data_IF_418494809038
#
_entry.id   IF_418494809038
#
_cell.length_a   1.000
_cell.length_b   1.000
_cell.length_c   1.000
_cell.angle_alpha   90.00
_cell.angle_beta   90.00
_cell.angle_gamma   90.00
#
_symmetry.space_group_name_H-M   'P 1'
#
loop_
_entity.id
_entity.type
_entity.pdbx_description
1 polymer ?
#
# COMPACT_ATOMS: atom_id res chain seq x y z
N UNK A 1 -24.83 -8.23 -12.27
CA UNK A 1 -23.33 -9.10 -11.88
C UNK A 1 -22.58 -8.20 -11.89
N UNK A 2 -21.80 -8.21 -10.78
CA UNK A 2 -20.63 -7.29 -10.62
C UNK A 2 -19.25 -7.89 -11.33
N UNK A 3 -19.07 -7.08 -11.77
CA UNK A 3 -17.25 -7.58 -12.62
C UNK A 3 -16.33 -6.15 -12.62
N UNK A 4 -15.23 -5.62 -11.94
CA UNK A 4 -14.55 -5.09 -11.84
C UNK A 4 -13.66 -5.23 -12.17
N UNK A 5 -12.57 -4.21 -12.70
CA UNK A 5 -10.97 -4.97 -12.31
C UNK A 5 -10.52 -3.55 -11.92
N UNK A 6 -9.52 -3.87 -11.12
CA UNK A 6 -8.21 -2.72 -10.68
C UNK A 6 -6.93 -2.48 -10.71
N UNK A 7 -6.37 -1.56 -11.01
CA UNK A 7 -4.73 -1.89 -11.35
C UNK A 7 -3.89 -1.28 -9.93
N UNK A 8 -3.07 -1.87 -9.17
CA UNK A 8 -2.45 -1.44 -8.11
C UNK A 8 -0.90 -1.20 -8.95
N UNK A 9 -0.39 -0.19 -9.91
CA UNK A 9 0.72 -0.76 -10.42
C UNK A 9 1.40 -1.45 -11.10
N UNK A 10 0.32 -2.37 -11.69
CA UNK A 10 0.74 -3.96 -12.38
C UNK A 10 -0.04 -4.65 -11.41
N UNK A 11 -0.51 -5.09 -10.34
CA UNK A 11 -1.06 -5.88 -9.91
C UNK A 11 -2.82 -5.43 -10.12
N UNK A 12 -3.26 -6.52 -11.05
CA UNK A 12 -4.40 -6.28 -11.18
C UNK A 12 -4.83 -7.28 -11.01
N UNK A 13 -6.22 -6.83 -10.10
CA UNK A 13 -6.91 -7.97 -9.76
C UNK A 13 -8.69 -7.66 -10.86
N UNK A 14 -9.21 -8.83 -10.54
CA UNK A 14 -10.85 -9.04 -11.75
C UNK A 14 -11.60 -9.57 -10.34
N UNK A 15 -12.14 -8.89 -9.90
CA UNK A 15 -13.20 -9.07 -8.47
C UNK A 15 -15.04 -9.54 -9.62
N UNK A 16 -15.08 -10.26 -9.18
CA UNK A 16 -16.87 -10.57 -9.94
C UNK A 16 -17.60 -11.22 -8.66
N UNK A 17 -18.56 -10.49 -8.42
CA UNK A 17 -19.61 -11.05 -7.05
C UNK A 17 -21.26 -10.94 -7.94
N UNK A 18 -22.49 -11.63 -7.13
CA UNK A 18 -23.43 -12.12 -7.91
C UNK A 18 -24.18 -11.07 -7.59
N UNK A 19 -23.93 -9.98 -6.93
CA UNK A 19 -25.07 -8.87 -6.91
C UNK A 19 -24.09 -7.41 -7.33
N UNK A 20 -24.59 -6.40 -7.34
CA UNK A 20 -23.39 -4.61 -7.13
C UNK A 20 -22.98 -5.09 -5.78
N UNK A 21 -21.88 -4.32 -5.90
CA UNK A 21 -20.76 -3.80 -4.65
C UNK A 21 -20.44 -2.19 -5.21
N UNK A 22 -20.48 -1.51 -3.91
CA UNK A 22 -20.07 -0.29 -3.97
C UNK A 22 -18.34 -0.20 -4.08
N UNK A 23 -18.20 0.64 -4.43
CA UNK A 23 -16.42 0.96 -4.72
C UNK A 23 -16.80 2.43 -4.46
N UNK A 24 -16.10 2.85 -3.30
CA UNK A 24 -15.51 4.12 -2.91
C UNK A 24 -14.84 4.59 -4.08
N UNK A 25 -14.99 6.46 -3.60
CA UNK A 25 -14.06 7.41 -4.92
C UNK A 25 -12.93 7.54 -5.29
N UNK A 26 -12.11 7.20 -3.55
CA UNK A 26 -10.44 6.66 -3.84
C UNK A 26 -10.55 5.19 -4.47
N UNK A 27 -11.45 4.09 -4.43
CA UNK A 27 -11.31 2.88 -4.96
C UNK A 27 -11.05 2.89 -6.16
N UNK A 28 -12.42 3.40 -7.40
CA UNK A 28 -12.64 3.70 -8.61
C UNK A 28 -11.67 4.48 -9.10
N UNK A 29 -10.53 5.57 -8.58
CA UNK A 29 -9.26 6.22 -9.41
C UNK A 29 -8.76 4.51 -9.40
N UNK A 30 -8.36 3.98 -9.36
CA UNK A 30 -7.53 2.54 -9.77
C UNK A 30 -8.54 1.29 -10.73
N UNK A 31 -9.83 1.29 -10.91
CA UNK A 31 -10.35 1.19 -12.05
C UNK A 31 -9.52 0.78 -13.36
N UNK A 32 -9.52 -0.43 -14.16
CA UNK A 32 -9.27 -0.06 -15.50
C UNK A 32 -9.66 -1.22 -16.25
N UNK A 33 -9.48 -1.03 -17.21
CA UNK A 33 -10.27 -1.87 -18.57
C UNK A 33 -9.22 -2.84 -18.93
N UNK A 34 -8.01 -3.03 -18.63
CA UNK A 34 -7.27 -4.02 -19.00
C UNK A 34 -8.03 -5.32 -18.82
N UNK A 35 -8.02 -6.55 -19.46
CA UNK A 35 -8.43 -7.51 -19.29
C UNK A 35 -7.11 -8.91 -18.48
N UNK A 36 -6.12 -8.62 -18.78
CA UNK A 36 -4.63 -9.55 -18.42
C UNK A 36 -4.66 -8.71 -16.78
N UNK A 37 -6.03 -9.74 -15.63
CA UNK A 37 -6.11 -9.89 -14.68
C UNK A 37 -4.96 -10.90 -13.94
N UNK A 38 -3.79 -9.91 -12.91
CA UNK A 38 -3.07 -11.51 -12.33
C UNK A 38 -3.60 -12.04 -11.00
N UNK A 39 -4.92 -11.51 -10.85
CA UNK A 39 -5.59 -11.97 -9.85
C UNK A 39 -6.98 -12.25 -10.00
N UNK A 40 -7.76 -13.42 -9.95
CA UNK A 40 -8.97 -13.30 -10.23
C UNK A 40 -9.77 -13.85 -8.75
N UNK A 41 -10.85 -12.59 -8.34
CA UNK A 41 -11.38 -12.84 -7.20
C UNK A 41 -13.38 -13.25 -7.29
N UNK A 42 -13.44 -14.43 -6.98
CA UNK A 42 -14.75 -14.86 -7.27
C UNK A 42 -15.67 -14.42 -5.28
N UNK A 43 -16.41 -13.65 -5.66
CA UNK A 43 -17.29 -13.65 -4.18
C UNK A 43 -18.52 -14.13 -4.61
N UNK A 44 -18.99 -15.15 -3.17
CA UNK A 44 -20.16 -15.20 -3.33
C UNK A 44 -21.12 -15.66 -1.72
N UNK A 45 -22.04 -15.88 -1.71
CA UNK A 45 -23.08 -15.80 -0.14
C UNK A 45 -23.64 -17.13 -0.23
N UNK A 46 -23.55 -17.27 1.53
CA UNK A 46 -24.30 -18.82 1.84
C UNK A 46 -24.95 -18.73 3.31
N UNK A 47 -26.22 -19.20 3.12
CA UNK A 47 -27.19 -18.95 4.48
C UNK A 47 -26.11 -19.40 5.92
N UNK A 48 -25.59 -20.47 5.60
CA UNK A 48 -24.34 -21.36 5.83
C UNK A 48 -22.69 -21.00 5.56
N UNK A 49 -21.55 -20.90 6.67
CA UNK A 49 -20.55 -20.96 6.25
C UNK A 49 -19.85 -22.58 6.32
N UNK A 50 -18.98 -23.24 5.98
CA UNK A 50 -18.51 -23.99 6.25
C UNK A 50 -17.85 -24.64 7.65
N UNK A 51 -18.20 -25.70 8.61
CA UNK A 51 -17.31 -25.65 9.69
C UNK A 51 -16.32 -25.34 9.61
N UNK A 52 -15.14 -24.93 10.30
CA UNK A 52 -13.59 -24.94 10.31
C UNK A 52 -13.37 -25.97 10.61
N UNK A 53 -12.87 -26.74 9.95
CA UNK A 53 -11.81 -28.08 10.91
C UNK A 53 -10.20 -27.78 9.82
N UNK A 54 -9.19 -28.68 10.77
CA UNK A 54 -8.17 -28.90 10.46
C UNK A 54 -7.54 -29.07 9.10
N UNK A 55 -7.07 -28.71 8.31
CA UNK A 55 -6.44 -29.31 6.99
C UNK A 55 -7.25 -28.45 5.82
N UNK A 56 -8.64 -27.98 5.81
CA UNK A 56 -9.39 -27.56 4.93
C UNK A 56 -9.14 -26.76 4.04
N UNK A 57 -7.78 -25.52 4.34
CA UNK A 57 -6.79 -24.81 3.51
C UNK A 57 -7.84 -23.51 3.02
N UNK A 58 -8.76 -23.12 4.34
CA UNK A 58 -9.85 -21.69 4.33
C UNK A 58 -9.23 -20.89 5.51
N UNK A 59 -8.91 -19.86 4.75
CA UNK A 59 -9.21 -18.43 6.13
C UNK A 59 -10.07 -18.39 6.71
N UNK A 60 -10.57 -18.07 7.91
CA UNK A 60 -11.73 -18.09 8.57
C UNK A 60 -11.65 -16.32 8.97
N UNK A 61 -12.77 -15.38 8.74
CA UNK A 61 -12.90 -13.66 9.63
C UNK A 61 -14.15 -14.33 10.03
N UNK A 62 -13.82 -13.26 11.67
CA UNK A 62 -14.65 -13.48 12.47
C UNK A 62 -14.41 -11.86 12.82
N UNK A 63 -16.02 -11.46 13.39
CA UNK A 63 -16.42 -10.13 13.83
C UNK A 63 -16.20 -10.13 15.40
N UNK A 64 -14.86 -10.52 15.51
CA UNK A 64 -14.46 -10.56 17.51
C UNK A 64 -14.61 -9.06 18.03
N UNK A 65 -14.70 -7.72 17.44
CA UNK A 65 -15.16 -6.67 17.82
C UNK A 65 -16.18 -6.93 18.67
N UNK A 66 -17.39 -7.64 18.42
CA UNK A 66 -18.82 -7.41 19.21
C UNK A 66 -18.65 -8.75 19.58
N UNK A 67 -18.38 -10.11 19.87
CA UNK A 67 -18.37 -11.04 20.43
C UNK A 67 -17.42 -11.63 20.32
N UNK A 68 -16.37 -12.53 21.05
CA UNK A 68 -15.11 -13.25 21.36
C UNK A 68 -15.40 -14.34 20.84
N UNK A 69 -16.35 -15.09 20.74
CA UNK A 69 -17.09 -16.41 20.34
C UNK A 69 -17.76 -16.43 19.14
N UNK A 70 -18.05 -15.34 18.33
CA UNK A 70 -18.63 -14.79 16.86
C UNK A 70 -17.98 -16.18 15.97
N UNK A 71 -19.63 -16.43 15.19
CA UNK A 71 -18.92 -17.57 13.92
C UNK A 71 -18.48 -16.56 12.94
N UNK A 72 -17.31 -17.67 12.10
CA UNK A 72 -16.96 -16.85 11.11
C UNK A 72 -18.11 -16.10 10.00
N UNK A 73 -17.79 -14.67 9.75
CA UNK A 73 -18.96 -14.22 8.55
C UNK A 73 -17.97 -14.29 7.50
N UNK A 74 -16.93 -15.00 6.60
CA UNK A 74 -16.84 -14.84 5.66
C UNK A 74 -15.38 -16.19 5.90
N UNK A 75 -15.03 -16.81 4.55
CA UNK A 75 -14.32 -17.78 4.54
C UNK A 75 -13.47 -17.43 2.82
N UNK A 76 -11.97 -17.15 3.07
CA UNK A 76 -11.25 -16.95 1.95
C UNK A 76 -10.55 -18.41 1.84
N UNK A 77 -10.76 -18.87 0.57
CA UNK A 77 -10.05 -19.83 0.20
C UNK A 77 -8.99 -19.24 -1.73
N UNK A 78 -7.83 -19.68 -1.64
CA UNK A 78 -7.51 -20.48 -2.69
C UNK A 78 -5.95 -19.22 -2.67
N UNK A 79 -4.78 -19.69 -3.53
CA UNK A 79 -4.10 -18.95 -3.40
C UNK A 79 -3.27 -18.51 -5.19
N UNK A 80 -2.00 -17.90 -5.05
CA UNK A 80 -1.88 -17.16 -6.61
C UNK A 80 -2.83 -16.42 -7.22
N UNK A 81 -3.22 -16.96 -8.23
CA UNK A 81 -4.05 -16.26 -9.30
C UNK A 81 -5.50 -16.44 -9.47
N UNK A 82 -6.09 -17.11 -8.55
CA UNK A 82 -7.37 -17.50 -7.92
C UNK A 82 -7.65 -17.61 -6.87
N UNK A 83 -8.89 -16.74 -6.24
CA UNK A 83 -8.89 -16.76 -4.89
C UNK A 83 -10.64 -16.71 -5.22
N UNK A 84 -11.14 -17.19 -4.01
CA UNK A 84 -12.44 -16.97 -3.60
C UNK A 84 -13.12 -16.46 -2.63
N UNK A 85 -13.78 -16.31 -2.36
CA UNK A 85 -14.73 -15.38 -0.83
C UNK A 85 -16.18 -15.78 -0.58
N UNK A 86 -16.31 -16.64 0.45
CA UNK A 86 -17.28 -16.99 0.60
C UNK A 86 -18.13 -16.44 2.14
N UNK A 87 -18.88 -15.40 1.98
CA UNK A 87 -19.83 -14.27 2.72
C UNK A 87 -21.10 -15.34 3.31
N UNK A 88 -21.15 -14.94 4.88
CA UNK A 88 -22.72 -15.16 5.27
C UNK A 88 -23.27 -14.34 4.45
N UNK A 89 -24.48 -15.20 4.41
CA UNK A 89 -25.82 -14.23 3.86
C UNK A 89 -26.04 -12.95 4.85
N UNK A 90 -26.16 -12.81 5.71
CA UNK A 90 -26.58 -11.76 7.09
C UNK A 90 -25.53 -10.64 6.43
N UNK A 91 -24.11 -10.94 6.26
CA UNK A 91 -23.16 -9.96 6.30
C UNK A 91 -22.89 -9.74 4.58
N UNK A 92 -24.33 -9.78 3.50
CA UNK A 92 -23.70 -9.04 2.11
C UNK A 92 -24.26 -7.52 2.04
N UNK A 93 -25.18 -6.92 3.33
CA UNK A 93 -25.41 -5.44 3.30
C UNK A 93 -24.14 -4.72 3.52
N UNK A 94 -23.41 -5.56 3.72
CA UNK A 94 -21.87 -4.70 4.26
C UNK A 94 -21.08 -5.03 3.96
N UNK A 95 -21.00 -5.73 2.74
CA UNK A 95 -19.94 -6.36 1.67
C UNK A 95 -19.69 -5.29 0.41
N UNK A 96 -18.50 -4.84 0.43
CA UNK A 96 -18.31 -3.55 -0.93
C UNK A 96 -17.26 -4.04 -1.08
N UNK A 97 -16.60 -3.26 -2.37
CA UNK A 97 -15.38 -3.33 -3.11
C UNK A 97 -14.01 -3.84 -1.68
N UNK A 98 -13.91 -2.64 -0.84
CA UNK A 98 -13.11 -2.39 0.12
C UNK A 98 -13.02 -3.45 0.82
N UNK A 99 -13.94 -3.92 1.56
CA UNK A 99 -14.27 -5.29 2.40
C UNK A 99 -13.79 -6.23 1.66
N UNK A 100 -13.97 -6.84 0.18
CA UNK A 100 -13.36 -7.67 -0.38
C UNK A 100 -12.03 -7.45 -0.57
N UNK A 101 -11.61 -6.26 -0.75
CA UNK A 101 -10.03 -6.20 -0.75
C UNK A 101 -9.40 -6.31 0.92
N UNK A 102 -9.61 -5.92 1.66
CA UNK A 102 -9.55 -6.74 3.27
C UNK A 102 -9.55 -7.69 3.76
N UNK A 103 -10.63 -8.23 3.28
CA UNK A 103 -10.94 -10.08 3.09
C UNK A 103 -9.97 -10.60 2.52
N UNK A 104 -9.41 -10.66 1.83
CA UNK A 104 -8.19 -10.79 0.70
C UNK A 104 -7.04 -10.82 1.05
N UNK A 105 -6.91 -10.10 2.21
CA UNK A 105 -5.14 -9.44 2.52
C UNK A 105 -4.64 -8.58 1.88
N UNK A 106 -5.24 -7.66 0.88
CA UNK A 106 -4.70 -7.28 -0.22
C UNK A 106 -2.92 -7.28 -0.05
N UNK A 107 -2.41 -6.76 1.07
CA UNK A 107 -1.26 -6.64 1.12
C UNK A 107 -0.14 -7.88 0.80
N UNK A 108 -0.90 -9.16 1.51
CA UNK A 108 -0.01 -10.56 1.22
C UNK A 108 -0.32 -11.16 -0.16
N UNK A 109 -0.96 -10.69 -0.92
CA UNK A 109 -1.40 -10.45 -2.44
C UNK A 109 0.06 -9.35 -3.56
N UNK A 110 0.26 -8.45 -2.45
CA UNK A 110 0.52 -7.72 -3.33
C UNK A 110 2.71 -7.86 -2.67
N UNK A 111 2.82 -8.09 -1.85
CA UNK A 111 3.76 -9.02 -1.52
C UNK A 111 4.62 -10.06 -2.62
N UNK A 112 3.14 -11.19 -2.52
CA UNK A 112 3.52 -12.27 -3.74
C UNK A 112 3.83 -11.89 -4.94
N UNK A 113 4.17 -10.57 -5.31
CA UNK A 113 4.22 -9.71 -6.27
C UNK A 113 5.08 -8.83 -6.56
N UNK A 114 6.10 -9.03 -5.53
CA UNK A 114 7.28 -7.95 -5.28
C UNK A 114 6.64 -6.53 -5.29
N UNK A 115 5.20 -6.63 -4.39
CA UNK A 115 5.48 -5.07 -4.15
C UNK A 115 4.62 -5.07 -2.75
N UNK A 116 5.52 -3.88 -1.90
CA UNK A 116 4.76 -3.74 -0.18
C UNK A 116 4.18 -2.65 -0.21
N UNK A 117 3.21 -2.51 0.74
CA UNK A 117 2.86 -0.87 0.90
C UNK A 117 3.69 -0.44 1.75
N UNK A 118 4.11 0.64 1.92
CA UNK A 118 4.99 1.57 2.87
C UNK A 118 4.22 2.94 3.12
N UNK A 119 4.11 3.36 4.86
CA UNK A 119 3.85 4.63 5.15
C UNK A 119 4.42 5.34 4.95
N UNK A 120 4.27 6.18 3.93
CA UNK A 120 5.26 7.30 3.54
C UNK A 120 3.89 8.57 2.61
N UNK A 121 4.62 9.26 2.63
CA UNK A 121 3.92 10.58 1.64
C UNK A 121 4.46 10.48 0.41
N UNK A 122 3.99 10.39 -0.67
CA UNK A 122 4.51 10.33 -1.63
C UNK A 122 3.85 11.42 -2.79
N UNK A 123 5.26 12.31 -3.23
CA UNK A 123 5.10 13.41 -4.25
C UNK A 123 5.70 12.99 -5.62
N UNK A 124 5.03 13.64 -6.32
CA UNK A 124 6.16 13.58 -7.95
C UNK A 124 6.90 14.90 -7.92
N UNK A 125 7.84 14.87 -8.15
CA UNK A 125 9.05 16.29 -8.97
C UNK A 125 9.92 15.58 -9.76
N UNK A 126 9.72 16.36 -10.86
CA UNK A 126 10.47 16.33 -11.87
C UNK A 126 10.18 14.89 -12.54
N UNK A 127 8.98 14.54 -12.66
CA UNK A 127 8.82 12.93 -13.52
C UNK A 127 8.96 11.61 -12.57
N UNK A 128 9.66 12.19 -11.80
CA UNK A 128 10.16 11.35 -10.19
C UNK A 128 8.92 10.82 -9.14
N UNK A 129 9.34 9.96 -8.31
CA UNK A 129 8.84 9.99 -7.22
C UNK A 129 9.59 10.12 -5.75
N UNK A 130 9.60 11.39 -4.90
CA UNK A 130 10.15 11.57 -3.44
C UNK A 130 9.27 11.05 -2.67
N UNK A 131 9.78 10.01 -2.27
CA UNK A 131 9.14 9.18 -0.53
C UNK A 131 9.31 9.86 0.24
N UNK A 132 8.72 10.26 1.64
CA UNK A 132 8.74 11.10 2.98
C UNK A 132 8.39 10.04 3.70
N UNK A 133 9.17 8.89 4.29
CA UNK A 133 8.96 8.08 5.02
C UNK A 133 9.59 8.23 6.85
N UNK A 134 8.53 8.24 7.72
CA UNK A 134 9.01 8.57 9.12
C UNK A 134 7.73 7.97 9.86
N UNK A 135 7.94 7.55 11.33
CA UNK A 135 6.56 7.00 12.35
C UNK A 135 5.49 8.68 12.19
N UNK A 136 4.37 8.44 12.38
CA UNK A 136 3.38 8.92 12.41
C UNK A 136 3.52 10.19 13.43
N UNK A 137 3.16 11.46 12.81
CA UNK A 137 3.38 12.64 13.45
C UNK A 137 4.58 13.75 13.39
N UNK A 138 5.64 12.71 12.71
CA UNK A 138 6.97 13.26 12.09
C UNK A 138 6.89 14.47 10.84
N UNK A 139 5.96 14.72 10.62
CA UNK A 139 5.72 15.63 9.46
C UNK A 139 6.00 15.38 7.95
N UNK A 140 5.56 14.00 7.43
CA UNK A 140 5.78 13.73 6.17
C UNK A 140 4.36 14.51 5.44
N UNK A 141 3.29 14.25 5.78
CA UNK A 141 2.58 15.72 5.30
C UNK A 141 2.99 16.85 5.09
N UNK A 142 3.79 17.52 6.02
CA UNK A 142 3.60 18.73 6.00
C UNK A 142 5.12 19.03 4.92
N UNK A 143 6.25 17.86 5.18
CA UNK A 143 7.38 17.85 3.60
C UNK A 143 6.42 17.70 2.36
N UNK A 144 5.36 17.13 2.69
CA UNK A 144 4.69 16.87 0.89
C UNK A 144 3.94 18.46 0.80
N UNK A 145 3.27 19.15 1.18
CA UNK A 145 2.94 20.49 1.36
C UNK A 145 3.37 21.62 0.92
N UNK A 146 4.55 21.27 1.74
CA UNK A 146 5.89 22.25 1.85
C UNK A 146 6.28 22.46 -0.24
N UNK A 147 6.46 21.00 -0.65
CA UNK A 147 7.00 20.65 -1.59
C UNK A 147 5.86 21.10 -3.07
N UNK A 148 4.51 21.04 -2.66
CA UNK A 148 3.87 21.43 -3.08
C UNK A 148 3.57 22.91 -3.56
N UNK A 149 4.01 23.70 -2.34
CA UNK A 149 3.56 25.21 -1.88
C UNK A 149 4.79 25.75 -2.45
N UNK A 150 6.22 25.21 -2.60
CA UNK A 150 7.27 26.05 -3.13
C UNK A 150 7.59 25.47 -4.30
N UNK A 151 7.16 24.39 -4.65
CA UNK A 151 7.77 23.52 -6.13
C UNK A 151 6.84 22.90 -6.76
N UNK A 152 5.61 23.60 -6.62
CA UNK A 152 4.67 22.88 -7.26
C UNK A 152 4.34 21.36 -7.39
N UNK A 153 5.34 20.84 -6.55
CA UNK A 153 5.09 19.03 -6.81
C UNK A 153 3.67 18.33 -6.70
N UNK A 154 3.27 17.57 -6.72
CA UNK A 154 2.13 17.02 -7.00
C UNK A 154 2.26 16.04 -6.47
N UNK A 155 0.99 15.84 -5.22
CA UNK A 155 0.94 15.05 -3.92
C UNK A 155 0.29 13.69 -4.33
N UNK A 156 0.91 12.69 -4.48
CA UNK A 156 0.36 11.41 -5.17
C UNK A 156 -0.59 10.86 -4.19
N UNK A 157 0.02 10.45 -3.00
CA UNK A 157 -0.73 9.95 -1.86
C UNK A 157 0.07 10.46 -0.38
N UNK A 158 -1.28 11.10 0.41
CA UNK A 158 -0.50 11.69 1.21
C UNK A 158 -0.10 10.92 2.98
N UNK A 159 -0.25 9.38 2.75
CA UNK A 159 0.06 8.54 3.68
C UNK A 159 0.42 7.15 3.57
N UNK A 160 0.47 6.92 2.25
CA UNK A 160 0.72 5.23 1.78
C UNK A 160 1.23 5.44 0.46
N UNK A 161 2.51 4.28 0.14
CA UNK A 161 2.81 4.41 -1.20
C UNK A 161 2.63 3.14 -1.87
N UNK A 162 2.65 2.56 -2.62
CA UNK A 162 3.03 1.00 -2.73
C UNK A 162 4.16 0.87 -4.11
N UNK A 163 5.21 0.56 -2.73
CA UNK A 163 6.44 0.07 -3.61
C UNK A 163 6.25 -0.98 -4.55
N UNK A 164 6.80 -1.00 -5.98
CA UNK A 164 6.80 -2.09 -6.00
C UNK A 164 8.07 -2.55 -7.55
N UNK A 165 8.92 -3.88 -6.93
CA UNK A 165 9.98 -4.40 -8.33
C UNK A 165 9.14 -4.57 -9.21
N UNK A 166 9.63 -4.39 -10.89
CA UNK A 166 9.65 -4.16 -11.74
C UNK A 166 11.09 -4.95 -12.30
N UNK A 167 10.79 -5.36 -13.78
CA UNK A 167 12.32 -5.15 -14.52
C UNK A 167 13.42 -4.16 -14.79
N UNK A 168 12.52 -2.99 -14.65
CA UNK A 168 13.26 -1.87 -15.03
C UNK A 168 14.03 -1.19 -13.17
N UNK A 169 13.49 -1.89 -12.59
CA UNK A 169 13.49 -1.01 -11.07
C UNK A 169 12.52 -1.39 -10.71
N UNK A 170 12.61 0.00 -9.19
CA UNK A 170 11.67 -0.11 -8.09
C UNK A 170 11.29 1.26 -8.56
N UNK A 171 9.55 1.35 -8.25
CA UNK A 171 8.43 2.19 -8.76
C UNK A 171 7.87 2.53 -7.37
N UNK A 172 7.27 3.23 -7.57
CA UNK A 172 6.52 4.04 -6.30
C UNK A 172 4.71 4.15 -7.21
N UNK A 173 3.77 3.83 -6.27
CA UNK A 173 2.36 3.99 -7.04
C UNK A 173 1.51 4.45 -5.83
N UNK A 174 0.45 4.97 -6.30
CA UNK A 174 -0.43 5.43 -5.84
C UNK A 174 -1.42 3.82 -5.09
N UNK A 175 -2.00 3.93 -4.08
CA UNK A 175 -2.62 2.95 -3.74
C UNK A 175 -4.07 3.87 -2.98
N UNK A 176 -5.18 2.81 -2.72
CA UNK A 176 -6.60 3.44 -2.73
C UNK A 176 -6.49 4.20 -1.14
N UNK A 177 -6.11 3.49 -0.01
CA UNK A 177 -5.97 4.10 0.97
C UNK A 177 -4.98 5.22 1.18
N UNK A 178 -5.58 5.88 1.74
CA UNK A 178 -4.46 7.36 2.09
C UNK A 178 -4.79 7.93 3.87
N UNK A 179 -5.40 7.28 4.58
CA UNK A 179 -5.47 7.60 6.14
C UNK A 179 -6.81 8.59 6.39
N UNK A 180 -6.34 9.88 6.22
CA UNK A 180 -7.22 10.78 6.64
C UNK A 180 -6.92 11.91 5.69
N UNK A 181 -5.93 11.44 4.53
CA UNK A 181 -5.39 12.61 3.67
C UNK A 181 -6.26 12.09 2.15
N UNK A 182 -6.83 13.49 1.95
CA UNK A 182 -7.54 13.59 0.50
C UNK A 182 -6.78 12.88 -0.86
N UNK A 183 -5.12 13.24 -0.80
CA UNK A 183 -4.55 13.06 -1.71
C UNK A 183 -4.68 11.01 -2.05
N UNK A 184 -4.87 10.98 -3.34
CA UNK A 184 -5.20 9.77 -4.09
C UNK A 184 -5.10 9.36 -5.60
N UNK A 185 -4.20 9.40 -5.56
CA UNK A 185 -4.07 9.30 -7.82
C UNK A 185 -3.68 7.70 -7.67
N UNK A 186 -4.05 7.29 -8.69
CA UNK A 186 -3.16 6.13 -9.42
C UNK A 186 -2.05 6.02 -10.27
N UNK A 187 -1.34 6.77 -10.09
CA UNK A 187 0.21 7.22 -10.44
C UNK A 187 1.39 6.51 -10.21
N UNK A 188 2.31 6.14 -11.15
CA UNK A 188 3.30 4.99 -10.90
C UNK A 188 4.57 5.81 -11.55
N UNK A 189 5.38 5.64 -10.76
CA UNK A 189 6.75 6.46 -11.35
C UNK A 189 7.78 6.00 -10.79
N UNK A 190 9.07 6.11 -11.47
CA UNK A 190 10.33 5.56 -10.90
C UNK A 190 10.91 6.43 -9.66
N UNK A 191 11.34 5.53 -8.66
CA UNK A 191 11.80 6.76 -7.44
C UNK A 191 12.90 7.35 -7.56
N UNK A 192 13.04 7.86 -7.26
CA UNK A 192 14.58 9.07 -7.22
C UNK A 192 14.84 9.05 -6.05
N UNK A 193 14.37 8.76 -4.65
CA UNK A 193 14.35 9.22 -3.26
C UNK A 193 13.78 8.92 -2.37
N UNK A 194 14.39 7.99 -1.38
CA UNK A 194 13.53 8.02 0.14
C UNK A 194 13.85 8.64 0.88
N UNK A 195 12.75 9.40 1.57
CA UNK A 195 13.59 10.47 2.65
C UNK A 195 13.08 10.37 3.69
N UNK A 196 14.05 9.71 4.64
CA UNK A 196 13.34 9.85 6.47
C UNK A 196 13.28 10.97 6.82
N UNK A 197 12.60 11.46 7.44
CA UNK A 197 11.91 12.45 8.50
C UNK A 197 12.81 12.52 9.89
N UNK A 198 13.59 13.68 10.44
CA UNK A 198 13.67 14.00 11.48
C UNK A 198 13.19 15.50 12.36
N UNK A 199 12.75 15.83 13.02
CA UNK A 199 12.52 17.16 13.69
C UNK A 199 14.16 17.65 14.17
N UNK A 200 14.12 18.94 13.90
CA UNK A 200 15.44 19.40 14.21
C UNK A 200 15.23 21.02 14.22
N UNK A 201 16.66 21.16 14.85
CA UNK A 201 16.48 23.04 14.90
C UNK A 201 16.85 23.39 13.72
N UNK A 202 17.33 23.20 12.70
CA UNK A 202 18.29 23.11 11.77
C UNK A 202 18.11 22.24 10.52
N UNK A 203 18.32 22.48 9.58
CA UNK A 203 18.14 21.58 8.12
C UNK A 203 19.10 21.56 7.33
N UNK A 204 19.70 19.42 7.69
CA UNK A 204 20.47 19.19 7.34
C UNK A 204 19.99 17.92 6.32
N UNK A 205 20.81 17.27 5.46
CA UNK A 205 20.48 16.04 5.20
C UNK A 205 21.64 15.28 5.21
N UNK A 206 21.76 13.84 5.55
CA UNK A 206 23.07 13.11 5.10
C UNK A 206 22.56 11.78 4.39
N UNK A 207 22.81 11.10 3.32
CA UNK A 207 22.90 9.91 2.87
C UNK A 207 22.58 8.98 3.84
N UNK A 208 21.77 7.80 3.85
CA UNK A 208 22.30 6.82 4.75
C UNK A 208 21.97 5.79 4.11
N UNK A 209 22.75 4.19 4.43
CA UNK A 209 22.40 2.84 4.31
C UNK A 209 22.29 1.82 5.01
N UNK A 210 22.75 0.59 4.08
CA UNK A 210 22.93 -0.13 4.96
C UNK A 210 21.57 -1.11 5.80
N UNK A 211 21.94 -0.98 7.01
CA UNK A 211 21.15 -1.44 8.33
C UNK A 211 20.15 -0.74 8.71
N UNK A 212 20.63 0.87 8.49
CA UNK A 212 19.89 1.74 9.21
C UNK A 212 18.74 2.13 7.86
N UNK A 213 18.67 2.16 6.75
CA UNK A 213 17.99 2.31 6.33
C UNK A 213 16.85 1.11 6.01
N UNK A 214 17.33 -0.18 6.31
CA UNK A 214 16.58 -1.07 6.44
C UNK A 214 15.89 -0.92 7.71
N UNK A 215 16.05 -0.67 8.50
CA UNK A 215 15.06 -1.07 9.79
C UNK A 215 14.40 0.20 9.57
N UNK A 216 14.51 1.29 9.33
CA UNK A 216 13.79 2.68 9.57
C UNK A 216 12.45 2.23 8.45
N UNK A 217 12.75 2.06 7.16
CA UNK A 217 11.97 1.11 6.12
C UNK A 217 11.19 0.62 6.39
N UNK A 218 11.35 -0.62 6.89
CA UNK A 218 10.42 -2.10 7.41
C UNK A 218 9.49 -1.67 8.11
N UNK A 219 9.84 -0.84 9.30
CA UNK A 219 9.19 -0.78 10.23
C UNK A 219 7.89 -0.04 9.62
N UNK A 220 8.06 1.11 9.01
CA UNK A 220 6.88 1.42 8.20
C UNK A 220 5.83 0.66 7.00
N UNK A 221 6.68 -0.53 6.92
CA UNK A 221 6.16 -1.41 5.73
C UNK A 221 5.02 -1.99 6.52
N UNK A 222 3.66 -2.40 5.59
CA UNK A 222 2.39 -3.06 5.56
C UNK A 222 3.37 -4.53 5.55
N UNK A 223 3.91 -5.44 6.46
CA UNK A 223 4.30 -7.16 6.35
C UNK A 223 3.70 -7.96 7.48
N UNK A 224 2.99 -7.31 8.68
CA UNK A 224 2.40 -7.43 9.04
C UNK A 224 0.51 -8.25 8.59
N UNK A 225 0.64 -9.71 8.07
CA UNK A 225 -0.62 -10.05 7.23
C UNK A 225 -1.15 -11.31 8.37
N UNK A 226 -2.08 -12.08 7.72
CA UNK A 226 -2.63 -13.20 7.89
C UNK A 226 -1.07 -14.66 7.63
N UNK A 227 -0.45 -14.26 6.74
CA UNK A 227 0.59 -15.18 6.36
C UNK A 227 1.67 -14.93 6.95
N UNK A 228 2.32 -15.78 7.65
CA UNK A 228 4.02 -15.96 8.53
C UNK A 228 5.36 -15.74 7.47
N UNK A 229 4.93 -15.94 6.16
CA UNK A 229 5.99 -15.95 5.67
C UNK A 229 5.95 -14.58 4.38
N UNK A 230 5.09 -13.58 5.06
CA UNK A 230 5.31 -12.27 4.42
C UNK A 230 6.10 -11.29 4.86
N UNK A 231 6.59 -11.48 6.38
CA UNK A 231 7.64 -10.73 7.09
C UNK A 231 8.79 -11.11 6.20
N UNK A 232 9.41 -12.27 5.73
CA UNK A 232 10.12 -12.32 5.19
C UNK A 232 10.19 -11.76 3.65
N UNK A 233 9.02 -12.20 3.12
CA UNK A 233 9.32 -11.46 1.53
C UNK A 233 9.28 -10.01 1.32
N UNK A 234 8.73 -9.39 2.33
CA UNK A 234 9.25 -8.20 2.87
C UNK A 234 10.26 -7.70 3.21
N UNK A 235 10.84 -8.36 3.57
CA UNK A 235 12.20 -8.10 4.30
C UNK A 235 13.65 -8.09 3.47
N UNK A 236 13.56 -9.25 2.26
CA UNK A 236 13.82 -9.55 0.72
C UNK A 236 13.70 -8.11 0.10
N UNK A 237 12.43 -7.88 -0.49
CA UNK A 237 11.84 -6.66 -0.84
C UNK A 237 12.84 -5.36 -0.40
N UNK A 238 12.74 -5.10 0.86
CA UNK A 238 13.64 -3.84 0.83
C UNK A 238 14.59 -3.63 1.16
N UNK A 239 15.20 -4.75 1.68
CA UNK A 239 16.95 -5.35 1.45
C UNK A 239 17.52 -5.19 0.47
N UNK A 240 16.93 -5.23 -1.18
CA UNK A 240 17.14 -4.94 -2.38
C UNK A 240 16.96 -2.91 -2.69
N UNK A 241 15.63 -2.94 -2.35
CA UNK A 241 15.59 -1.59 -2.42
C UNK A 241 15.95 -0.28 -1.73
N UNK A 242 16.94 -0.68 -0.67
CA UNK A 242 17.94 0.10 0.05
C UNK A 242 19.32 -0.03 -0.51
N UNK A 243 19.81 -0.73 -1.13
CA UNK A 243 20.94 -1.05 -2.18
C UNK A 243 20.77 -0.40 -3.48
N UNK A 244 19.39 -0.03 -3.98
CA UNK A 244 19.58 0.34 -5.57
C UNK A 244 18.86 1.95 -5.59
N UNK A 245 18.23 2.36 -4.28
CA UNK A 245 17.29 3.58 -4.27
C UNK A 245 17.79 3.96 -3.02
N UNK A 246 18.61 5.25 -4.04
CA UNK A 246 19.03 6.28 -2.58
C UNK A 246 18.10 6.98 -1.56
N UNK A 247 18.60 6.47 -0.75
CA UNK A 247 18.01 7.05 0.67
C UNK A 247 18.67 8.20 1.76
N UNK A 248 17.82 8.77 2.29
CA UNK A 248 18.43 10.36 2.88
C UNK A 248 17.78 10.38 3.87
N UNK A 249 18.58 10.59 5.09
CA UNK A 249 18.16 11.83 6.30
C UNK A 249 18.35 12.94 6.56
N UNK A 250 16.79 13.64 6.08
CA UNK A 250 16.50 15.28 6.42
C UNK A 250 15.78 15.69 7.73
N UNK A 251 16.91 16.38 8.43
CA UNK A 251 16.75 16.63 9.63
C UNK A 251 16.05 17.83 9.14
N UNK A 252 14.84 18.46 9.52
CA UNK A 252 14.26 19.85 9.39
C UNK A 252 13.25 20.24 10.04
N UNK A 253 13.63 21.47 10.03
CA UNK A 253 12.39 22.34 10.05
C UNK A 253 11.06 22.50 8.95
N UNK A 254 10.03 22.73 9.35
CA UNK A 254 8.64 22.76 8.76
C UNK A 254 8.88 24.19 7.70
N UNK A 255 9.83 24.60 6.75
CA UNK A 255 9.97 25.42 6.40
C UNK A 255 10.08 25.46 4.99
N UNK A 256 10.45 26.31 4.16
CA UNK A 256 11.11 26.41 2.74
C UNK A 256 12.95 26.08 2.80
N UNK A 257 13.68 26.32 3.66
CA UNK A 257 15.24 25.84 3.59
C UNK A 257 14.99 24.45 3.81
N UNK A 258 14.00 23.37 4.23
CA UNK A 258 14.04 21.82 4.11
C UNK A 258 14.03 20.93 2.60
N UNK A 259 12.50 22.11 1.66
CA UNK A 259 12.78 22.11 0.63
C UNK A 259 14.11 22.58 -0.29
N UNK A 260 14.96 23.05 0.16
CA UNK A 260 16.01 24.10 -0.53
C UNK A 260 16.69 22.25 -0.16
N UNK A 261 17.45 22.27 1.17
CA UNK A 261 17.90 21.72 0.98
C UNK A 261 17.87 19.99 0.53
N UNK A 262 16.75 19.48 0.56
CA UNK A 262 16.89 18.25 -0.27
C UNK A 262 16.44 18.97 -1.81
N UNK A 263 16.18 19.59 -2.55
CA UNK A 263 16.33 19.75 -3.67
C UNK A 263 17.70 20.25 -4.20
N UNK A 264 18.45 20.56 -3.09
CA UNK A 264 20.32 20.68 -3.79
C UNK A 264 20.27 19.08 -3.73
N UNK A 265 19.91 18.05 -2.57
CA UNK A 265 20.67 16.71 -2.57
C UNK A 265 19.98 16.12 -3.82
N UNK A 266 19.01 15.84 -4.31
CA UNK A 266 17.82 15.44 -5.41
C UNK A 266 18.84 15.75 -6.92
N UNK A 267 19.51 17.31 -6.98
CA UNK A 267 20.02 16.80 -8.15
C UNK A 267 21.32 16.70 -8.24
N UNK A 268 22.29 15.93 -7.13
CA UNK A 268 23.57 15.52 -7.22
C UNK A 268 23.51 13.58 -7.21
N UNK A 269 22.17 13.44 -7.33
CA UNK A 269 21.75 11.57 -7.43
C UNK A 269 21.46 10.99 -8.39
#
# INVERSE_FOLDING_TARGET
MFRKRFDFSGVRLCISAPCELAVTDKLSRFETEREDACVTVRLSYADALPQPHEGDGRRYLYNTARDKNAAPYAAVEGEGADRSILVSEEYRKFTDAVSVLKALDLNHILLERNAVVLHASYIEHEGDAVLFCAPSGTGKSTQAELWKKYRSARIINGDRCLIRKGEAGFTAGGIYYSGTSEYCENQTLPIKAIVLLRKARENSIEPIGGITAFRSIFRECAHKTAYPDDSALAAMLISELVKTVPTALLSCLPDEGAVCTLEEYLRRI
#
